data_IF_286189976668
#
_entry.id   IF_286189976668
#
_cell.length_a   1.000
_cell.length_b   1.000
_cell.length_c   1.000
_cell.angle_alpha   90.00
_cell.angle_beta   90.00
_cell.angle_gamma   90.00
#
_symmetry.space_group_name_H-M   'P 1'
#
loop_
_entity.id
_entity.type
_entity.pdbx_description
1 polymer ?
#
# COMPACT_ATOMS: atom_id res chain seq x y z
N UNK A 1 -7.43 -3.99 -14.88
CA UNK A 1 -8.19 -3.30 -14.36
C UNK A 1 -10.03 -3.08 -14.99
N UNK A 2 -10.75 -2.78 -14.26
CA UNK A 2 -12.22 -2.19 -14.92
C UNK A 2 -12.25 -0.40 -14.06
N UNK A 3 -13.43 0.36 -14.50
CA UNK A 3 -13.31 1.71 -13.91
C UNK A 3 -13.93 1.27 -12.74
N UNK A 4 -13.58 2.27 -11.50
CA UNK A 4 -14.13 2.48 -10.04
C UNK A 4 -14.50 3.86 -10.22
N UNK A 5 -15.60 4.45 -8.96
CA UNK A 5 -15.20 5.69 -8.64
C UNK A 5 -14.43 6.38 -8.20
N UNK A 6 -13.21 5.40 -6.92
CA UNK A 6 -12.24 6.10 -6.60
C UNK A 6 -10.58 5.27 -6.83
N UNK A 7 -9.61 6.02 -7.04
CA UNK A 7 -8.51 5.58 -7.19
C UNK A 7 -7.99 5.85 -5.87
N UNK A 8 -7.37 4.88 -4.52
CA UNK A 8 -7.17 4.90 -3.49
C UNK A 8 -5.45 4.34 -3.26
N UNK A 9 -4.46 5.78 -3.53
CA UNK A 9 -3.50 5.43 -3.40
C UNK A 9 -2.93 5.33 -1.30
N UNK A 10 -2.03 4.46 -1.56
CA UNK A 10 -1.73 4.07 -0.02
C UNK A 10 -0.42 4.64 -0.03
N UNK A 11 0.26 5.60 0.50
CA UNK A 11 1.68 6.00 0.82
C UNK A 11 2.48 4.95 1.51
N UNK A 12 3.70 5.28 0.32
CA UNK A 12 5.42 4.49 0.74
C UNK A 12 6.30 5.73 0.11
N UNK A 13 7.33 5.11 0.52
CA UNK A 13 8.99 5.57 -0.18
C UNK A 13 8.41 5.23 -1.85
N UNK A 14 7.62 4.80 -2.24
CA UNK A 14 7.98 4.84 -3.71
C UNK A 14 7.13 5.85 -4.40
N UNK A 15 7.09 6.57 -5.18
CA UNK A 15 7.02 8.47 -5.79
C UNK A 15 5.91 7.58 -7.36
N UNK A 16 6.68 6.56 -7.73
CA UNK A 16 6.06 5.27 -9.10
C UNK A 16 4.57 5.03 -8.53
N UNK A 17 4.56 4.86 -7.38
CA UNK A 17 3.07 4.57 -7.56
C UNK A 17 1.99 5.65 -7.67
N UNK A 18 2.55 6.86 -7.05
CA UNK A 18 1.46 8.44 -7.54
C UNK A 18 1.69 8.75 -8.80
N UNK A 19 2.90 8.01 -9.91
CA UNK A 19 3.13 8.42 -11.60
C UNK A 19 1.97 7.19 -12.38
N UNK A 20 1.99 6.02 -11.61
CA UNK A 20 1.05 5.21 -12.21
C UNK A 20 -0.63 5.30 -11.74
N UNK A 21 -0.54 5.86 -10.74
CA UNK A 21 -2.21 6.85 -10.36
C UNK A 21 -2.59 7.86 -11.15
N UNK A 22 -1.71 8.34 -11.70
CA UNK A 22 -1.52 9.47 -12.99
C UNK A 22 -2.05 9.00 -14.36
N UNK A 23 -1.53 8.25 -14.58
CA UNK A 23 -1.71 7.22 -15.94
C UNK A 23 -3.22 6.78 -15.69
N UNK A 24 -3.68 5.63 -14.54
CA UNK A 24 -5.14 5.00 -14.53
C UNK A 24 -5.47 6.18 -14.41
N UNK A 25 -5.76 7.76 -14.06
CA UNK A 25 -6.64 8.87 -14.00
C UNK A 25 -6.91 8.90 -15.97
N UNK A 26 -5.16 9.27 -16.07
CA UNK A 26 -5.45 9.69 -17.63
C UNK A 26 -6.36 8.17 -18.46
N UNK A 27 -6.57 7.58 -18.49
CA UNK A 27 -6.92 6.13 -18.84
C UNK A 27 -8.72 6.04 -18.12
N UNK A 28 -9.04 7.09 -17.25
CA UNK A 28 -10.38 7.33 -17.22
C UNK A 28 -10.79 6.42 -16.51
N UNK A 29 -9.76 5.59 -15.40
CA UNK A 29 -10.34 4.23 -14.57
C UNK A 29 -11.26 4.73 -13.48
N UNK A 30 -10.92 6.33 -13.01
CA UNK A 30 -11.73 6.85 -11.77
C UNK A 30 -11.58 7.88 -12.07
N UNK A 31 -12.92 8.66 -11.60
CA UNK A 31 -12.67 10.28 -11.59
C UNK A 31 -12.10 11.11 -10.69
N UNK A 32 -11.70 10.68 -9.99
CA UNK A 32 -11.07 10.91 -8.08
C UNK A 32 -9.85 10.01 -7.84
N UNK A 33 -9.16 10.78 -7.24
CA UNK A 33 -8.22 9.84 -6.78
C UNK A 33 -7.70 10.51 -5.01
N UNK A 34 -7.60 9.81 -4.05
CA UNK A 34 -7.36 9.60 -2.44
C UNK A 34 -5.50 8.71 -2.32
N UNK A 35 -4.54 10.14 -1.79
CA UNK A 35 -3.50 9.77 -1.47
C UNK A 35 -3.55 9.98 -0.12
N UNK A 36 -3.22 8.81 0.82
CA UNK A 36 -3.55 8.72 2.27
C UNK A 36 -1.97 7.82 2.46
N UNK A 37 -1.47 9.20 3.12
CA UNK A 37 0.24 8.61 4.20
C UNK A 37 0.57 10.07 4.51
N UNK A 38 0.93 9.86 5.87
CA UNK A 38 1.83 11.01 6.36
C UNK A 38 3.27 10.30 6.80
N UNK A 39 4.03 10.68 7.62
CA UNK A 39 5.33 10.14 7.92
C UNK A 39 5.10 8.78 8.35
N UNK A 40 5.69 7.76 7.16
CA UNK A 40 5.79 6.73 7.48
C UNK A 40 6.89 5.98 7.51
N UNK A 41 7.35 4.71 7.99
CA UNK A 41 8.50 3.91 8.63
C UNK A 41 9.67 4.47 7.94
N UNK A 42 9.47 3.95 6.70
CA UNK A 42 10.98 4.79 5.66
C UNK A 42 10.81 6.00 4.82
N UNK A 43 9.98 7.16 6.00
CA UNK A 43 9.82 8.73 5.15
C UNK A 43 9.70 9.48 6.60
N UNK A 44 10.57 9.08 7.73
CA UNK A 44 10.09 9.95 8.86
C UNK A 44 10.94 11.12 9.06
N UNK A 45 12.46 11.06 7.80
CA UNK A 45 12.93 12.19 7.65
C UNK A 45 12.47 12.89 6.67
N UNK A 46 11.39 12.55 5.79
CA UNK A 46 11.01 13.66 4.60
C UNK A 46 10.81 15.05 5.33
N UNK A 47 10.76 15.87 4.51
CA UNK A 47 10.07 17.24 5.25
C UNK A 47 8.40 17.47 5.08
N UNK A 48 8.03 16.68 3.73
CA UNK A 48 6.29 16.83 4.18
C UNK A 48 6.02 15.09 3.76
N UNK A 49 4.69 15.14 4.43
CA UNK A 49 4.07 13.79 4.01
C UNK A 49 3.94 13.27 2.49
N UNK A 50 3.95 11.79 2.79
CA UNK A 50 3.89 10.89 1.80
C UNK A 50 2.90 11.24 0.43
N UNK A 51 1.59 11.68 1.24
CA UNK A 51 0.72 11.87 0.47
C UNK A 51 0.32 13.13 -0.47
N UNK A 52 0.94 13.95 0.36
CA UNK A 52 1.34 15.38 -0.26
C UNK A 52 2.67 15.56 -1.37
N UNK A 53 3.64 14.60 -1.27
CA UNK A 53 4.34 14.24 -2.46
C UNK A 53 3.76 13.72 -3.73
N UNK A 54 2.78 12.72 -3.32
CA UNK A 54 2.27 12.11 -4.29
C UNK A 54 1.34 12.47 -4.92
N UNK A 55 0.58 13.06 -4.02
CA UNK A 55 -0.56 14.60 -5.16
C UNK A 55 0.45 15.28 -6.17
N UNK A 56 1.44 15.62 -5.58
CA UNK A 56 2.31 16.97 -5.83
C UNK A 56 2.56 15.98 -7.44
N UNK A 57 3.31 14.97 -7.64
CA UNK A 57 3.93 14.26 -8.25
C UNK A 57 2.80 13.76 -9.79
N UNK A 58 1.56 13.07 -9.01
CA UNK A 58 0.11 13.04 -9.87
C UNK A 58 -0.23 14.47 -10.57
N UNK A 59 -0.56 16.07 -10.18
CA UNK A 59 -0.41 16.90 -10.94
C UNK A 59 0.56 16.98 -11.70
N UNK A 60 1.76 17.08 -11.45
CA UNK A 60 2.55 17.28 -12.73
C UNK A 60 2.41 16.50 -13.37
N UNK A 61 1.95 15.15 -13.22
CA UNK A 61 1.55 14.14 -14.61
C UNK A 61 0.29 14.51 -15.24
N UNK A 62 -0.35 16.02 -14.75
CA UNK A 62 -1.52 16.71 -15.36
C UNK A 62 -3.19 15.96 -14.77
N UNK A 63 -2.73 15.67 -13.56
CA UNK A 63 -3.92 15.14 -12.45
C UNK A 63 -4.72 16.50 -11.97
N UNK A 64 -5.59 17.41 -12.19
CA UNK A 64 -6.28 18.40 -12.10
C UNK A 64 -6.31 18.24 -10.35
N UNK A 65 -5.82 19.15 -9.53
CA UNK A 65 -6.12 19.36 -7.66
C UNK A 65 -7.07 19.31 -7.38
N UNK A 66 -8.48 19.39 -8.01
CA UNK A 66 -10.23 19.68 -8.27
C UNK A 66 -10.38 18.09 -7.67
N UNK A 67 -9.23 17.58 -8.76
CA UNK A 67 -9.68 15.77 -9.06
C UNK A 67 -8.70 14.87 -7.39
N UNK A 68 -8.09 15.68 -6.98
CA UNK A 68 -7.61 15.10 -5.80
C UNK A 68 -7.96 15.56 -4.04
N UNK A 69 -7.70 14.26 -3.60
CA UNK A 69 -7.72 14.17 -1.67
C UNK A 69 -6.33 13.67 -1.15
N UNK A 70 -6.46 14.70 -0.22
CA UNK A 70 -5.22 14.03 0.68
C UNK A 70 -5.65 13.86 1.97
N UNK A 71 -4.99 12.69 2.05
CA UNK A 71 -5.16 12.30 3.69
C UNK A 71 -3.69 12.40 4.42
N UNK A 72 -3.08 13.00 5.00
CA UNK A 72 -1.41 12.91 5.46
C UNK A 72 -1.41 12.90 7.11
N UNK A 73 -2.16 11.95 7.75
CA UNK A 73 -1.89 12.21 9.31
C UNK A 73 -1.58 10.19 9.16
N UNK A 74 -2.13 9.58 8.10
CA UNK A 74 -2.08 8.42 8.61
C UNK A 74 -0.43 7.70 8.88
N UNK A 75 -0.46 6.56 9.93
CA UNK A 75 1.56 5.62 9.88
C UNK A 75 1.10 5.02 9.75
N UNK A 76 0.29 4.12 9.14
CA UNK A 76 -0.01 2.98 9.02
C UNK A 76 -1.04 2.59 8.06
N UNK A 77 -1.00 1.08 7.27
CA UNK A 77 -2.28 1.11 6.38
C UNK A 77 -3.61 0.87 6.86
N UNK A 78 -3.26 0.68 7.95
CA UNK A 78 -5.26 0.68 8.65
C UNK A 78 -5.69 2.03 9.05
N UNK A 79 -4.69 2.85 9.67
CA UNK A 79 -4.85 4.51 9.38
C UNK A 79 -5.12 4.58 8.07
N UNK A 80 -4.57 4.52 6.93
CA UNK A 80 -4.67 5.05 5.38
C UNK A 80 -6.04 4.88 5.44
N UNK A 81 -6.93 3.77 5.56
CA UNK A 81 -8.02 3.19 5.72
C UNK A 81 -9.43 3.92 6.23
N UNK A 82 -8.92 4.42 7.70
CA UNK A 82 -9.86 4.80 7.95
C UNK A 82 -9.73 6.19 8.03
N UNK A 83 -8.63 6.77 8.06
CA UNK A 83 -8.66 8.51 7.95
C UNK A 83 -8.88 8.38 6.61
N UNK A 84 -8.70 8.23 5.58
CA UNK A 84 -9.42 8.36 4.03
C UNK A 84 -10.95 8.22 4.25
N UNK A 85 -12.28 7.43 4.50
CA UNK A 85 -12.96 7.28 5.00
C UNK A 85 -13.66 8.82 5.44
N UNK A 86 -12.90 9.34 6.33
CA UNK A 86 -13.40 10.66 7.04
C UNK A 86 -12.83 12.10 6.59
N UNK A 87 -11.85 11.54 5.38
CA UNK A 87 -11.83 12.90 4.31
C UNK A 87 -12.58 12.75 3.59
N UNK A 88 -12.98 11.41 3.13
CA UNK A 88 -14.94 11.42 2.18
C UNK A 88 -15.75 12.10 2.78
N UNK A 89 -15.85 11.64 3.83
CA UNK A 89 -17.10 12.37 4.57
C UNK A 89 -17.14 13.48 4.69
N UNK A 90 -15.79 14.41 5.38
CA UNK A 90 -15.83 15.88 5.76
C UNK A 90 -16.08 16.27 4.30
N UNK A 91 -15.53 15.79 3.21
CA UNK A 91 -15.25 16.44 1.83
C UNK A 91 -17.28 16.27 1.09
N UNK A 92 -17.85 15.75 1.76
CA UNK A 92 -19.09 16.07 1.41
C UNK A 92 -19.60 14.07 0.72
N UNK A 93 -18.57 13.49 0.01
CA UNK A 93 -18.33 12.62 -1.03
C UNK A 93 -19.06 11.68 -0.36
N UNK A 94 -20.24 11.09 -1.00
CA UNK A 94 -20.34 9.99 -0.56
C UNK A 94 -19.04 8.58 -1.16
N UNK A 95 -19.77 7.36 -0.05
CA UNK A 95 -18.69 6.20 0.57
C UNK A 95 -18.55 5.53 -0.76
N UNK A 96 -17.80 5.35 -1.36
CA UNK A 96 -17.99 4.85 -3.04
C UNK A 96 -18.00 3.13 -2.87
N UNK A 97 -18.77 2.76 -3.50
CA UNK A 97 -18.99 1.55 -3.62
C UNK A 97 -17.66 0.11 -4.11
N UNK A 98 -17.14 1.32 -5.36
CA UNK A 98 -15.60 0.25 -5.59
C UNK A 98 -14.57 1.60 -5.93
N UNK A 99 -13.40 1.36 -5.55
CA UNK A 99 -12.17 1.65 -5.58
C UNK A 99 -10.87 0.43 -5.86
N UNK A 100 -9.95 1.16 -7.00
CA UNK A 100 -8.64 0.63 -7.13
C UNK A 100 -7.70 1.03 -6.20
N UNK A 101 -7.36 0.10 -5.72
CA UNK A 101 -6.20 0.67 -4.09
C UNK A 101 -4.90 0.28 -4.91
N UNK A 102 -4.15 1.61 -4.64
CA UNK A 102 -2.51 1.31 -5.62
C UNK A 102 -1.54 1.05 -4.33
N UNK A 103 -0.73 0.51 -4.57
CA UNK A 103 0.56 0.28 -3.77
C UNK A 103 2.01 -0.15 -4.45
N UNK A 104 2.36 -0.41 -3.83
CA UNK A 104 3.94 -0.93 -4.18
C UNK A 104 3.75 -2.46 -4.74
N UNK A 105 4.20 -3.44 -5.80
CA UNK A 105 4.21 -4.47 -6.15
C UNK A 105 4.19 -5.45 -4.94
N UNK A 106 4.80 -5.59 -3.89
CA UNK A 106 4.91 -6.80 -3.05
C UNK A 106 3.77 -6.72 -1.77
N UNK A 107 3.22 -5.40 -1.72
CA UNK A 107 2.13 -5.14 -0.63
C UNK A 107 0.92 -5.50 -1.46
N UNK A 108 0.51 -5.51 -2.60
CA UNK A 108 -0.46 -5.77 -3.19
C UNK A 108 -1.59 -6.75 -2.48
N UNK A 109 -1.14 -8.00 -1.79
CA UNK A 109 -2.26 -8.96 -1.36
C UNK A 109 -1.79 -8.37 0.34
N UNK A 110 -1.37 -7.56 1.18
CA UNK A 110 -1.42 -7.12 2.17
C UNK A 110 -2.65 -5.73 2.50
N UNK A 111 -2.59 -5.47 0.91
CA UNK A 111 -3.44 -3.92 0.80
C UNK A 111 -4.98 -4.59 0.96
N UNK A 112 -4.86 -5.55 -0.05
CA UNK A 112 -6.16 -6.11 0.06
C UNK A 112 -6.54 -6.86 0.94
N UNK A 113 -5.86 -7.70 1.79
CA UNK A 113 -6.87 -8.17 2.76
C UNK A 113 -6.52 -7.30 4.16
N UNK A 114 -6.31 -6.03 4.23
CA UNK A 114 -6.23 -4.90 5.40
C UNK A 114 -7.80 -4.17 4.78
N UNK A 115 -7.93 -4.13 3.40
CA UNK A 115 -9.06 -3.32 2.92
C UNK A 115 -10.28 -4.45 3.22
N UNK A 116 -10.05 -5.57 2.48
CA UNK A 116 -11.31 -6.34 3.08
C UNK A 116 -12.20 -6.28 4.53
N UNK A 117 -10.55 -6.47 5.65
CA UNK A 117 -11.28 -6.22 6.80
C UNK A 117 -11.40 -4.41 7.81
N UNK A 118 -11.29 -3.79 6.78
CA UNK A 118 -11.31 -2.61 7.63
C UNK A 118 -12.23 -1.44 6.95
N UNK A 119 -12.70 -1.98 5.45
CA UNK A 119 -13.73 -1.80 4.61
C UNK A 119 -14.11 -2.38 3.68
N UNK A 120 -15.05 -3.54 4.28
CA UNK A 120 -15.90 -4.41 3.70
C UNK A 120 -16.84 -4.46 2.60
N UNK A 121 -17.52 -3.10 2.89
CA UNK A 121 -18.38 -2.52 1.93
C UNK A 121 -18.11 -2.43 0.58
N UNK A 122 -16.85 -2.24 0.28
CA UNK A 122 -16.30 -1.66 -0.72
C UNK A 122 -15.90 -2.50 -1.86
N UNK A 123 -16.16 -2.71 -2.88
CA UNK A 123 -15.29 -3.60 -4.16
C UNK A 123 -14.19 -3.15 -4.27
N UNK A 124 -12.85 -4.24 -4.15
CA UNK A 124 -11.80 -3.71 -4.02
C UNK A 124 -10.95 -4.40 -5.23
N UNK A 125 -10.25 -3.15 -6.38
CA UNK A 125 -9.46 -3.86 -6.84
C UNK A 125 -7.99 -3.26 -6.57
N UNK A 126 -6.96 -4.12 -6.15
CA UNK A 126 -5.73 -3.65 -5.90
C UNK A 126 -4.84 -3.95 -6.75
N UNK A 127 -4.01 -2.81 -7.24
CA UNK A 127 -2.59 -2.64 -8.11
C UNK A 127 -1.83 -2.14 -7.88
N UNK A 128 -0.46 -2.41 -8.71
CA UNK A 128 0.82 -1.67 -8.60
C UNK A 128 1.31 -1.26 -9.94
N UNK A 129 2.37 -0.37 -9.87
CA UNK A 129 3.29 0.04 -10.92
C UNK A 129 3.86 -1.61 -11.70
N UNK A 130 3.49 -2.16 -12.89
CA UNK A 130 3.59 -3.22 -13.38
C UNK A 130 5.24 -3.55 -14.14
N UNK A 131 6.13 -3.67 -12.73
CA UNK A 131 7.71 -3.54 -12.56
C UNK A 131 7.60 -5.36 -12.76
N UNK A 132 8.42 -5.78 -13.41
CA UNK A 132 8.99 -7.37 -12.73
C UNK A 132 9.66 -7.00 -11.26
N UNK A 133 10.35 -7.78 -10.66
CA UNK A 133 11.08 -7.58 -9.75
C UNK A 133 12.38 -7.13 -9.91
N UNK A 134 13.12 -7.46 -11.23
CA UNK A 134 14.40 -6.76 -11.80
C UNK A 134 14.35 -5.07 -11.74
N UNK A 135 13.51 -4.60 -12.70
CA UNK A 135 12.66 -3.20 -12.68
C UNK A 135 12.44 -2.62 -11.62
N UNK A 136 11.66 -3.62 -10.61
CA UNK A 136 11.63 -2.56 -9.43
C UNK A 136 12.70 -2.21 -8.54
N UNK A 137 13.76 -2.69 -8.70
CA UNK A 137 14.75 -2.46 -7.83
C UNK A 137 15.75 -0.81 -8.62
N UNK A 138 16.06 0.02 -7.67
CA UNK A 138 16.58 1.34 -7.99
C UNK A 138 17.77 1.76 -7.03
N UNK A 139 18.95 2.13 -7.61
CA UNK A 139 19.76 3.09 -6.51
C UNK A 139 18.92 3.14 -5.14
N UNK A 140 17.63 3.74 -5.06
CA UNK A 140 17.37 3.94 -3.88
C UNK A 140 16.23 3.02 -2.96
N UNK A 141 16.26 1.96 -4.26
CA UNK A 141 15.38 0.56 -3.54
C UNK A 141 16.50 -0.48 -3.94
N UNK A 142 17.62 -0.87 -3.03
CA UNK A 142 18.38 -1.80 -3.52
C UNK A 142 17.87 -3.32 -2.96
N UNK A 143 18.57 -3.89 -3.55
CA UNK A 143 17.78 -5.54 -3.39
C UNK A 143 17.53 -5.94 -1.78
N UNK A 144 18.63 -5.70 -1.07
CA UNK A 144 18.27 -5.90 0.23
C UNK A 144 17.48 -5.32 1.15
N UNK A 145 17.38 -3.92 0.94
CA UNK A 145 16.22 -3.47 1.42
C UNK A 145 14.83 -3.81 0.77
N UNK A 146 14.90 -4.18 -0.17
CA UNK A 146 13.63 -4.56 -1.26
C UNK A 146 13.13 -5.53 -0.76
N UNK A 147 14.12 -6.83 -0.35
CA UNK A 147 13.67 -8.67 -0.14
C UNK A 147 13.27 -8.05 1.44
N UNK A 148 14.45 -7.75 2.37
CA UNK A 148 13.89 -7.30 3.62
C UNK A 148 12.77 -6.89 3.75
N UNK A 149 12.29 -5.86 3.47
CA UNK A 149 10.68 -5.42 3.38
C UNK A 149 9.90 -6.02 2.65
N UNK A 150 9.74 -7.38 1.94
CA UNK A 150 9.21 -7.99 1.35
C UNK A 150 9.02 -9.37 2.56
N UNK A 151 10.09 -9.66 3.18
CA UNK A 151 9.80 -10.74 4.47
C UNK A 151 9.11 -10.57 5.37
N UNK A 152 9.44 -8.92 5.83
CA UNK A 152 8.63 -8.30 6.77
C UNK A 152 7.06 -8.17 6.37
N UNK A 153 7.00 -8.15 4.98
CA UNK A 153 5.17 -7.62 4.65
C UNK A 153 4.91 -9.30 4.88
N UNK A 154 5.45 -10.45 4.47
CA UNK A 154 4.91 -11.40 4.49
C UNK A 154 4.65 -11.96 5.83
N UNK A 155 5.31 -11.66 6.94
CA UNK A 155 5.33 -11.91 8.49
C UNK A 155 4.01 -10.96 8.59
N UNK A 156 3.54 -9.98 7.74
CA UNK A 156 2.40 -9.29 8.77
C UNK A 156 1.20 -9.79 8.02
N UNK A 157 1.48 -10.53 6.86
CA UNK A 157 0.52 -11.27 6.18
C UNK A 157 -0.38 -12.40 7.17
N UNK A 158 0.74 -13.09 8.00
CA UNK A 158 0.63 -14.22 8.97
C UNK A 158 0.45 -13.63 10.10
N UNK A 159 0.57 -12.78 10.68
CA UNK A 159 0.30 -11.96 12.13
C UNK A 159 -0.96 -11.19 11.81
N UNK A 160 -1.07 -10.19 11.33
CA UNK A 160 -2.26 -9.56 11.29
C UNK A 160 -3.52 -9.57 11.29
N UNK A 161 -3.67 -10.89 10.60
CA UNK A 161 -5.57 -11.69 10.87
C UNK A 161 -5.40 -11.54 12.48
N UNK A 162 -4.94 -12.15 13.20
CA UNK A 162 -4.84 -12.81 15.02
C UNK A 162 -5.06 -11.27 15.32
N UNK A 163 -5.26 -10.17 14.85
CA UNK A 163 -5.15 -9.24 15.60
C UNK A 163 -6.04 -8.43 15.10
N UNK A 164 -7.25 -8.95 13.93
CA UNK A 164 -7.98 -8.33 13.12
C UNK A 164 -7.89 -7.16 11.84
N UNK A 165 -6.87 -6.76 12.27
CA UNK A 165 -6.01 -5.46 11.52
C UNK A 165 -6.27 -5.89 9.89
N UNK A 166 -6.16 -7.33 9.42
CA UNK A 166 -6.52 -7.87 7.96
C UNK A 166 -7.27 -9.05 8.05
N UNK A 167 -7.53 -9.30 6.92
CA UNK A 167 -8.20 -10.88 6.88
C UNK A 167 -7.11 -12.09 6.47
N UNK A 168 -7.43 -13.61 6.76
CA UNK A 168 -6.78 -14.05 6.70
C UNK A 168 -6.36 -14.55 4.97
N UNK A 169 -5.28 -14.71 4.97
CA UNK A 169 -4.68 -14.90 3.09
C UNK A 169 -4.20 -16.03 3.13
N UNK A 170 -4.71 -17.00 2.22
CA UNK A 170 -4.03 -18.44 1.61
C UNK A 170 -2.45 -18.30 1.64
N UNK A 171 -1.83 -19.53 2.18
CA UNK A 171 -0.06 -19.22 2.06
C UNK A 171 0.06 -20.35 1.52
N UNK A 172 1.01 -20.57 0.41
CA UNK A 172 1.27 -21.90 0.22
C UNK A 172 2.33 -22.42 0.75
N UNK A 173 2.64 -23.95 0.86
CA UNK A 173 3.77 -24.29 1.78
C UNK A 173 5.24 -23.62 0.68
N UNK A 174 5.41 -23.31 -0.45
CA UNK A 174 6.17 -22.95 -1.12
C UNK A 174 6.99 -21.72 -0.81
N UNK A 175 5.70 -20.65 -0.48
CA UNK A 175 6.02 -19.20 -0.42
C UNK A 175 6.48 -19.33 1.64
N UNK A 176 5.45 -20.18 2.32
CA UNK A 176 6.21 -20.59 3.50
C UNK A 176 7.75 -20.98 3.85
N UNK A 177 8.49 -21.56 2.79
CA UNK A 177 9.13 -22.52 2.60
C UNK A 177 10.67 -21.12 2.40
N UNK A 178 10.03 -20.40 1.22
CA UNK A 178 10.54 -19.37 0.70
C UNK A 178 11.17 -18.35 2.08
N UNK A 179 9.74 -18.03 2.36
CA UNK A 179 10.02 -16.42 3.52
C UNK A 179 11.29 -17.22 4.69
N UNK A 180 10.88 -18.63 5.14
CA UNK A 180 11.78 -19.42 5.65
C UNK A 180 13.59 -19.10 5.46
N UNK A 181 14.08 -19.41 3.92
CA UNK A 181 14.75 -19.06 3.68
C UNK A 181 15.60 -18.08 3.68
N UNK A 182 14.63 -16.80 3.12
CA UNK A 182 14.93 -15.31 2.88
C UNK A 182 15.57 -15.00 4.62
N UNK A 183 14.73 -15.48 5.64
CA UNK A 183 15.00 -15.08 7.28
C UNK A 183 16.50 -16.14 7.48
N UNK A 184 16.43 -16.92 7.19
CA UNK A 184 18.07 -17.54 7.61
C UNK A 184 19.06 -17.33 6.71
N UNK A 185 18.52 -16.78 5.71
CA UNK A 185 19.56 -15.96 4.84
C UNK A 185 20.17 -14.20 5.39
N UNK A 186 19.33 -13.87 6.44
CA UNK A 186 19.58 -12.53 7.20
C UNK A 186 18.65 -11.39 6.40
N UNK A 187 18.05 -12.05 5.41
CA UNK A 187 16.32 -10.68 5.25
C UNK A 187 15.50 -10.35 6.18
N UNK A 188 15.62 -10.36 7.80
CA UNK A 188 15.07 -10.17 8.46
C UNK A 188 14.70 -8.48 9.28
N UNK A 189 15.24 -8.11 8.81
CA UNK A 189 15.54 -6.40 9.64
C UNK A 189 14.13 -6.06 9.59
N UNK A 190 13.36 -6.56 8.40
CA UNK A 190 11.94 -5.73 8.73
C UNK A 190 10.90 -6.91 9.22
N UNK A 191 11.34 -7.60 10.10
CA UNK A 191 10.41 -8.39 10.86
C UNK A 191 9.85 -7.63 11.90
N UNK A 192 8.17 -8.44 12.32
CA UNK A 192 7.53 -7.49 13.37
C UNK A 192 8.72 -7.80 14.53
N UNK A 193 8.95 -6.82 15.79
CA UNK A 193 10.07 -6.96 17.38
C UNK A 193 9.20 -7.98 17.93
N UNK A 194 9.38 -8.88 18.40
CA UNK A 194 9.29 -9.84 19.57
C UNK A 194 7.28 -10.47 19.60
N UNK A 195 7.99 -10.64 17.92
CA UNK A 195 6.57 -12.05 17.18
C UNK A 195 7.33 -12.97 16.86
N UNK A 196 7.33 -14.45 17.54
CA UNK A 196 7.89 -15.60 17.63
C UNK A 196 7.75 -15.85 15.75
N UNK A 197 9.06 -16.73 15.07
CA UNK A 197 8.55 -16.72 13.76
C UNK A 197 7.61 -18.50 13.84
N UNK A 198 6.77 -18.41 12.60
CA UNK A 198 6.05 -19.96 12.21
C UNK A 198 6.80 -20.99 13.01
N UNK A 199 8.01 -21.73 12.74
CA UNK A 199 8.46 -22.34 12.62
C UNK A 199 9.57 -22.76 14.52
N UNK A 200 9.64 -21.55 15.22
CA UNK A 200 9.60 -21.43 16.39
C UNK A 200 8.67 -21.44 17.56
N UNK A 201 7.60 -21.84 17.10
CA UNK A 201 6.46 -22.00 17.85
C UNK A 201 5.96 -23.23 18.42
#
# INVERSE_FOLDING_TARGET
>A
LRPAELIFILGSNDIRVAEYAAELYARKLAPLLLFSGGMGRFTGEWAVPEAELFAEAAMKKGVPGDCILIENKSTNTGENVRFSRAVLEKAGIPEPSSIIALQKPYMERRTLATLQAQWPEVRVAVSSPPFSFREYLTRELPQDLVVSAMVGDFQRILEYPKQGFSTEQPVTPEAMAAFRTLVEAGYGSQLLKGVPLPWNS
#
